data_IF_568351437780
#
_entry.id   IF_568351437780
#
_cell.length_a   1.000
_cell.length_b   1.000
_cell.length_c   1.000
_cell.angle_alpha   90.00
_cell.angle_beta   90.00
_cell.angle_gamma   90.00
#
_symmetry.space_group_name_H-M   'P 1'
#
loop_
_entity.id
_entity.type
_entity.pdbx_description
1 polymer ?
#
# COMPACT_ATOMS: atom_id res chain seq x y z
N UNK A 1 -70.21 -19.26 -36.97
CA UNK A 1 -69.97 -19.50 -35.23
C UNK A 1 -68.59 -19.39 -35.07
N UNK A 2 -68.50 -18.88 -34.07
CA UNK A 2 -66.90 -18.88 -32.98
C UNK A 2 -65.85 -18.83 -33.60
N UNK A 3 -65.91 -17.23 -33.70
CA UNK A 3 -63.77 -16.79 -32.83
C UNK A 3 -63.75 -17.44 -31.41
N UNK A 4 -62.81 -18.32 -31.44
CA UNK A 4 -61.92 -18.32 -30.11
C UNK A 4 -60.31 -18.90 -30.32
N UNK A 5 -59.60 -18.35 -29.88
CA UNK A 5 -57.96 -19.08 -30.04
C UNK A 5 -56.82 -18.38 -30.55
N UNK A 6 -56.56 -17.07 -30.25
CA UNK A 6 -55.71 -16.44 -29.40
C UNK A 6 -54.23 -17.09 -28.79
N UNK A 7 -53.12 -16.69 -29.50
CA UNK A 7 -51.73 -16.56 -28.29
C UNK A 7 -51.35 -17.74 -28.77
N UNK A 8 -51.08 -18.74 -29.09
CA UNK A 8 -50.41 -19.73 -29.47
C UNK A 8 -48.85 -19.72 -29.82
N UNK A 9 -48.41 -18.38 -30.19
CA UNK A 9 -47.38 -18.37 -31.40
C UNK A 9 -45.89 -16.97 -31.09
N UNK A 10 -45.64 -16.94 -30.30
CA UNK A 10 -44.84 -16.43 -29.86
C UNK A 10 -44.25 -16.70 -28.82
N UNK A 11 -44.41 -17.91 -27.76
CA UNK A 11 -43.49 -18.64 -26.66
C UNK A 11 -43.06 -19.82 -27.09
N UNK A 12 -42.11 -19.48 -27.97
CA UNK A 12 -41.07 -21.06 -28.63
C UNK A 12 -39.70 -20.32 -28.53
N UNK A 13 -39.55 -19.18 -28.34
CA UNK A 13 -38.42 -18.59 -28.92
C UNK A 13 -37.50 -18.55 -27.47
N UNK A 14 -38.17 -18.32 -26.62
CA UNK A 14 -37.85 -17.83 -24.87
C UNK A 14 -37.44 -19.23 -24.24
N UNK A 15 -37.25 -20.49 -25.16
CA UNK A 15 -37.42 -21.76 -23.85
C UNK A 15 -36.00 -22.53 -24.24
N UNK A 16 -34.98 -22.18 -25.45
CA UNK A 16 -33.66 -22.91 -25.74
C UNK A 16 -32.68 -22.04 -24.94
N UNK A 17 -32.70 -21.03 -24.50
CA UNK A 17 -31.45 -20.00 -23.58
C UNK A 17 -31.55 -20.46 -22.18
N UNK A 18 -32.17 -21.25 -21.67
CA UNK A 18 -32.35 -21.26 -20.29
C UNK A 18 -31.53 -22.79 -19.93
N UNK A 19 -30.29 -23.69 -20.53
CA UNK A 19 -29.96 -25.06 -20.23
C UNK A 19 -28.41 -24.92 -20.23
N UNK A 20 -27.92 -23.75 -19.45
CA UNK A 20 -26.55 -24.49 -18.82
C UNK A 20 -26.20 -23.55 -17.41
N UNK A 21 -27.57 -23.22 -17.11
CA UNK A 21 -26.87 -23.14 -15.04
C UNK A 21 -26.28 -24.41 -15.21
N UNK A 22 -25.23 -23.93 -14.78
CA UNK A 22 -24.97 -25.54 -13.91
C UNK A 22 -25.41 -24.89 -13.00
N UNK A 23 -25.76 -26.18 -11.94
CA UNK A 23 -26.71 -26.57 -10.76
C UNK A 23 -25.41 -25.71 -9.84
N UNK A 24 -26.11 -24.58 -8.68
CA UNK A 24 -25.25 -23.70 -7.75
C UNK A 24 -24.84 -24.96 -6.75
N UNK A 25 -24.35 -25.72 -6.90
CA UNK A 25 -23.63 -27.04 -6.17
C UNK A 25 -21.88 -26.88 -6.41
N UNK A 26 -21.31 -26.40 -5.04
CA UNK A 26 -20.17 -27.17 -4.92
C UNK A 26 -19.38 -27.94 -6.66
N UNK A 27 -18.26 -27.20 -7.23
CA UNK A 27 -17.60 -27.90 -7.86
C UNK A 27 -16.61 -28.59 -7.45
N UNK A 28 -16.89 -30.00 -8.33
CA UNK A 28 -15.45 -30.93 -8.01
C UNK A 28 -14.30 -30.87 -8.59
N UNK A 29 -12.83 -30.95 -8.24
CA UNK A 29 -11.95 -30.93 -9.03
C UNK A 29 -11.96 -31.01 -10.30
N UNK A 30 -11.73 -30.72 -10.96
CA UNK A 30 -11.43 -31.01 -13.17
C UNK A 30 -10.42 -30.54 -13.31
N UNK A 31 -10.10 -31.02 -14.30
CA UNK A 31 -8.84 -30.47 -15.40
C UNK A 31 -8.94 -29.33 -16.14
N UNK A 32 -7.92 -28.43 -15.59
CA UNK A 32 -7.89 -27.10 -16.13
C UNK A 32 -7.42 -27.37 -17.58
N UNK A 33 -7.68 -26.20 -18.43
CA UNK A 33 -7.14 -26.68 -19.80
C UNK A 33 -6.76 -24.79 -19.89
N UNK A 34 -7.03 -24.21 -19.67
CA UNK A 34 -7.04 -22.75 -19.97
C UNK A 34 -6.31 -22.37 -18.45
N UNK A 35 -5.71 -21.24 -18.84
CA UNK A 35 -4.75 -20.17 -17.60
C UNK A 35 -5.49 -20.37 -17.13
N UNK A 36 -7.09 -19.32 -17.43
CA UNK A 36 -7.99 -18.57 -16.37
C UNK A 36 -9.35 -18.84 -16.63
N UNK A 37 -9.64 -19.73 -15.58
CA UNK A 37 -10.72 -20.42 -15.61
C UNK A 37 -11.81 -19.46 -15.05
N UNK A 38 -13.10 -18.85 -14.99
CA UNK A 38 -14.01 -18.79 -14.52
C UNK A 38 -15.18 -19.03 -14.64
N UNK A 39 -15.47 -19.63 -13.77
CA UNK A 39 -16.97 -20.44 -13.80
C UNK A 39 -18.05 -19.22 -13.26
N UNK A 40 -17.68 -18.25 -12.38
CA UNK A 40 -18.66 -17.78 -11.67
C UNK A 40 -18.90 -16.30 -12.26
N UNK A 41 -17.64 -15.98 -13.51
CA UNK A 41 -17.94 -14.76 -14.00
C UNK A 41 -18.21 -13.27 -13.24
N UNK A 42 -17.02 -13.64 -12.63
CA UNK A 42 -16.88 -12.83 -11.63
C UNK A 42 -15.53 -11.67 -12.35
N UNK A 43 -14.66 -12.01 -12.92
CA UNK A 43 -13.81 -11.55 -13.76
C UNK A 43 -14.77 -10.30 -14.75
N UNK A 44 -14.25 -9.18 -14.95
CA UNK A 44 -13.90 -8.07 -15.88
C UNK A 44 -13.02 -8.34 -17.26
N UNK A 45 -13.45 -7.90 -18.53
CA UNK A 45 -12.78 -7.68 -19.36
C UNK A 45 -11.22 -7.22 -18.88
N UNK A 46 -11.26 -6.36 -17.81
CA UNK A 46 -10.33 -5.67 -17.60
C UNK A 46 -9.35 -6.47 -16.35
N UNK A 47 -10.32 -6.98 -15.59
CA UNK A 47 -9.45 -7.89 -14.46
C UNK A 47 -8.98 -8.91 -15.08
N UNK A 48 -9.45 -9.67 -15.93
CA UNK A 48 -8.82 -10.98 -16.80
C UNK A 48 -7.34 -10.26 -17.45
N UNK A 49 -7.27 -9.19 -18.22
CA UNK A 49 -6.13 -8.85 -18.54
C UNK A 49 -4.89 -8.40 -17.53
N UNK A 50 -5.56 -7.96 -17.04
CA UNK A 50 -4.66 -7.31 -15.64
C UNK A 50 -3.90 -9.11 -15.10
N UNK A 51 -5.11 -10.03 -15.05
CA UNK A 51 -4.39 -11.22 -14.50
C UNK A 51 -3.43 -12.16 -15.52
N UNK A 52 -4.02 -11.93 -16.63
CA UNK A 52 -3.00 -12.60 -17.62
C UNK A 52 -1.64 -11.86 -17.82
N UNK A 53 -1.41 -10.68 -17.64
CA UNK A 53 -0.34 -10.08 -17.42
C UNK A 53 0.64 -10.37 -16.34
N UNK A 54 -0.60 -10.36 -15.15
CA UNK A 54 0.52 -10.79 -13.96
C UNK A 54 1.40 -12.10 -14.47
N UNK A 55 0.54 -13.09 -14.74
CA UNK A 55 0.90 -14.76 -14.81
C UNK A 55 1.66 -14.26 -16.09
N UNK A 56 2.10 -13.67 -17.06
CA UNK A 56 2.99 -13.52 -17.54
C UNK A 56 4.23 -13.19 -17.65
N UNK A 57 3.91 -12.39 -16.45
CA UNK A 57 5.44 -11.66 -16.01
C UNK A 57 6.16 -13.09 -15.08
N UNK A 58 5.11 -13.52 -14.31
CA UNK A 58 5.78 -14.42 -13.29
C UNK A 58 6.67 -15.50 -14.02
N UNK A 59 5.60 -16.00 -15.38
CA UNK A 59 6.37 -16.73 -16.37
C UNK A 59 7.50 -16.37 -16.78
N UNK A 60 8.01 -15.14 -17.65
CA UNK A 60 9.14 -14.54 -18.03
C UNK A 60 10.16 -14.19 -16.46
N UNK A 61 9.99 -14.15 -15.33
CA UNK A 61 10.63 -13.79 -14.69
C UNK A 61 11.34 -14.83 -13.66
N UNK A 62 10.92 -16.02 -13.74
CA UNK A 62 10.76 -17.15 -12.92
C UNK A 62 10.47 -19.20 -13.49
N UNK A 63 9.97 -18.54 -14.86
CA UNK A 63 9.22 -19.60 -15.76
C UNK A 63 8.67 -20.91 -14.88
N UNK A 64 7.43 -19.79 -13.87
CA UNK A 64 6.87 -20.60 -13.47
C UNK A 64 4.88 -20.07 -13.86
N UNK A 65 4.21 -21.12 -14.27
CA UNK A 65 3.39 -21.18 -14.70
C UNK A 65 1.80 -20.99 -13.96
N UNK A 66 1.87 -19.76 -13.57
CA UNK A 66 0.27 -19.58 -12.83
C UNK A 66 -1.05 -19.67 -13.56
N UNK A 67 -1.69 -20.49 -12.59
CA UNK A 67 -2.95 -21.12 -13.10
C UNK A 67 -3.92 -20.49 -12.06
N UNK A 68 -5.14 -19.77 -12.85
CA UNK A 68 -6.11 -19.29 -11.71
C UNK A 68 -7.06 -20.12 -11.79
N UNK A 69 -7.96 -20.07 -11.18
CA UNK A 69 -9.75 -21.02 -11.18
C UNK A 69 -10.19 -20.40 -10.19
N UNK A 70 -11.24 -19.43 -10.40
CA UNK A 70 -12.70 -19.05 -9.77
C UNK A 70 -13.94 -20.04 -10.16
N UNK A 71 -14.12 -20.74 -8.57
CA UNK A 71 -15.53 -21.54 -8.35
C UNK A 71 -16.38 -20.66 -7.56
N UNK A 72 -17.79 -20.89 -7.38
CA UNK A 72 -18.10 -20.93 -6.20
C UNK A 72 -18.37 -21.19 -4.86
N UNK A 73 -17.87 -22.10 -4.75
CA UNK A 73 -17.40 -22.92 -4.15
C UNK A 73 -16.68 -24.54 -3.70
N UNK A 74 -15.80 -24.91 -2.84
CA UNK A 74 -15.14 -25.99 -3.20
C UNK A 74 -15.80 -27.03 -2.96
N UNK A 75 -17.18 -27.31 -2.95
CA UNK A 75 -17.96 -28.30 -2.63
C UNK A 75 -17.55 -29.04 -0.86
N UNK A 76 -17.34 -30.16 -0.81
CA UNK A 76 -17.02 -30.78 0.37
C UNK A 76 -15.59 -30.87 0.44
N UNK A 77 -14.75 -30.44 -0.32
CA UNK A 77 -13.27 -30.52 -0.08
C UNK A 77 -12.86 -29.37 0.68
N UNK A 78 -11.85 -29.02 1.74
CA UNK A 78 -10.99 -28.31 2.09
C UNK A 78 -9.96 -27.23 0.80
N UNK A 79 -10.55 -26.81 0.54
CA UNK A 79 -9.61 -25.91 -0.39
C UNK A 79 -8.19 -26.16 -1.25
N UNK A 80 -7.04 -26.80 -0.11
CA UNK A 80 -6.49 -27.15 -0.53
C UNK A 80 -6.09 -28.25 -0.80
N UNK A 81 -7.02 -29.50 -0.02
CA UNK A 81 -7.01 -30.58 -1.11
C UNK A 81 -7.50 -30.77 -2.24
N UNK A 82 -8.88 -29.42 -3.00
CA UNK A 82 -9.26 -29.48 -4.08
C UNK A 82 -8.04 -28.90 -4.72
N UNK A 83 -7.43 -28.53 -4.65
CA UNK A 83 -6.48 -27.62 -5.29
C UNK A 83 -5.09 -28.95 -5.61
N UNK A 84 -4.62 -29.61 -4.79
CA UNK A 84 -3.74 -30.76 -4.89
C UNK A 84 -4.36 -31.18 -6.15
N UNK A 85 -5.86 -31.97 -5.95
CA UNK A 85 -6.49 -33.10 -6.59
C UNK A 85 -6.35 -32.00 -7.99
N UNK A 86 -7.11 -30.80 -8.29
CA UNK A 86 -6.86 -30.39 -9.41
C UNK A 86 -5.66 -30.04 -10.27
N UNK A 87 -4.37 -29.94 -9.55
CA UNK A 87 -3.22 -29.94 -10.27
C UNK A 87 -3.09 -31.34 -11.00
N UNK A 88 -3.41 -32.32 -10.11
CA UNK A 88 -2.70 -34.01 -10.66
C UNK A 88 -3.71 -34.19 -11.27
N UNK A 89 -5.06 -34.06 -11.48
CA UNK A 89 -5.62 -34.02 -12.82
C UNK A 89 -5.46 -33.46 -14.33
N UNK A 90 -5.05 -32.71 -14.08
CA UNK A 90 -4.45 -30.94 -15.12
C UNK A 90 -3.26 -31.86 -15.35
N UNK A 91 -2.55 -32.53 -14.68
CA UNK A 91 -1.04 -33.29 -15.48
C UNK A 91 0.03 -31.56 -15.49
N UNK A 92 -0.38 -31.29 -13.88
CA UNK A 92 0.38 -29.35 -13.75
C UNK A 92 2.05 -30.23 -13.10
N UNK A 93 3.11 -29.87 -13.73
CA UNK A 93 4.44 -30.12 -13.69
C UNK A 93 5.05 -29.08 -12.81
N UNK A 94 6.01 -29.48 -11.74
CA UNK A 94 6.91 -28.94 -10.90
C UNK A 94 6.86 -27.44 -11.10
N UNK A 95 6.87 -26.81 -12.06
CA UNK A 95 6.55 -25.14 -12.81
C UNK A 95 5.34 -24.28 -12.14
N UNK A 96 4.27 -25.69 -11.81
CA UNK A 96 2.79 -24.96 -11.92
C UNK A 96 2.36 -24.89 -11.14
N UNK A 97 2.22 -23.51 -10.29
CA UNK A 97 1.30 -23.65 -9.46
C UNK A 97 -0.50 -23.13 -10.00
N UNK A 98 -1.18 -23.60 -9.01
CA UNK A 98 -2.48 -23.15 -8.44
C UNK A 98 -3.01 -22.36 -7.87
N UNK A 99 -4.26 -20.95 -8.14
CA UNK A 99 -4.13 -20.52 -7.14
C UNK A 99 -5.83 -21.08 -7.82
N UNK A 100 -7.07 -20.98 -6.68
CA UNK A 100 -8.15 -21.54 -6.60
C UNK A 100 -8.73 -20.28 -5.50
N UNK A 101 -10.01 -19.53 -6.08
CA UNK A 101 -10.49 -19.16 -5.60
C UNK A 101 -12.12 -19.52 -5.41
N UNK A 102 -12.78 -19.38 -4.34
CA UNK A 102 -14.41 -19.43 -4.43
C UNK A 102 -15.09 -18.16 -3.47
N UNK A 103 -15.55 -17.69 -4.57
CA UNK A 103 -16.08 -16.48 -4.68
C UNK A 103 -17.41 -16.33 -3.71
N UNK A 104 -18.18 -17.28 -3.33
CA UNK A 104 -19.80 -17.33 -2.71
C UNK A 104 -18.88 -17.49 -0.83
N UNK A 105 -17.89 -18.59 -0.89
CA UNK A 105 -17.46 -18.62 0.59
C UNK A 105 -16.45 -17.71 1.36
N UNK A 106 -15.65 -16.95 -0.04
CA UNK A 106 -14.42 -16.20 0.26
C UNK A 106 -13.08 -17.21 0.26
N UNK A 107 -13.49 -18.37 0.26
CA UNK A 107 -12.40 -18.92 0.53
C UNK A 107 -11.16 -19.07 -0.46
N UNK A 108 -9.66 -19.52 -0.21
CA UNK A 108 -8.81 -19.50 -1.34
C UNK A 108 -7.87 -20.87 -0.96
N UNK A 109 -7.75 -21.40 -1.95
CA UNK A 109 -6.03 -22.04 -1.98
C UNK A 109 -5.06 -21.96 -3.20
N UNK A 110 -3.73 -21.26 -2.78
CA UNK A 110 -3.21 -21.85 -3.50
C UNK A 110 -1.82 -22.72 -3.21
N UNK A 111 -1.52 -23.61 -4.01
CA UNK A 111 -0.72 -24.57 -3.98
C UNK A 111 0.19 -24.37 -5.20
N UNK A 112 1.73 -24.92 -4.80
CA UNK A 112 2.54 -24.47 -5.41
C UNK A 112 3.49 -25.21 -5.03
N UNK A 113 4.32 -26.42 -6.14
CA UNK A 113 5.61 -27.39 -5.84
C UNK A 113 6.56 -26.79 -5.12
N UNK A 114 7.07 -27.60 -3.79
CA UNK A 114 8.31 -27.15 -3.01
C UNK A 114 9.11 -27.29 -3.83
N UNK A 115 9.33 -27.44 -4.68
CA UNK A 115 10.36 -27.77 -5.61
C UNK A 115 11.06 -26.33 -6.00
N UNK A 116 10.09 -25.28 -5.50
CA UNK A 116 10.37 -23.79 -5.86
C UNK A 116 10.89 -23.10 -4.72
N UNK A 117 11.51 -23.42 -4.16
CA UNK A 117 12.44 -23.14 -2.86
C UNK A 117 11.39 -22.18 -1.61
N UNK A 118 10.31 -22.05 -2.06
CA UNK A 118 9.19 -21.20 -1.27
C UNK A 118 8.91 -22.17 0.09
N UNK A 119 9.73 -21.42 1.11
CA UNK A 119 9.18 -21.82 2.53
C UNK A 119 7.71 -21.81 3.33
N UNK A 120 7.33 -22.33 3.92
CA UNK A 120 5.92 -22.34 4.48
C UNK A 120 5.70 -20.93 5.01
N UNK A 121 6.32 -20.44 5.84
CA UNK A 121 6.52 -19.14 6.17
C UNK A 121 6.36 -18.12 5.27
N UNK A 122 6.96 -17.86 4.13
CA UNK A 122 7.00 -17.12 3.05
C UNK A 122 5.67 -17.32 2.16
N UNK A 123 5.29 -18.74 2.48
CA UNK A 123 3.81 -18.48 1.58
C UNK A 123 2.37 -18.41 2.61
N UNK A 124 2.64 -18.76 3.76
CA UNK A 124 1.72 -17.77 4.91
C UNK A 124 1.86 -16.28 5.27
N UNK A 125 2.82 -15.92 5.08
CA UNK A 125 3.03 -13.91 4.58
C UNK A 125 2.08 -13.80 3.75
N UNK A 126 2.47 -14.24 2.74
CA UNK A 126 2.00 -13.94 1.20
C UNK A 126 0.27 -13.92 1.21
N UNK A 127 0.22 -15.14 2.07
CA UNK A 127 -1.52 -15.46 1.93
C UNK A 127 -2.10 -14.35 2.68
N UNK A 128 -1.51 -14.06 4.24
CA UNK A 128 -2.19 -13.00 5.23
C UNK A 128 -2.11 -11.76 4.72
N UNK A 129 -1.02 -11.40 3.91
CA UNK A 129 -0.96 -9.74 3.67
C UNK A 129 -1.14 -9.70 2.47
N UNK A 130 -1.14 -10.03 1.34
CA UNK A 130 -1.20 -9.81 0.03
C UNK A 130 -2.84 -10.34 -0.51
N UNK A 131 -3.24 -11.84 -0.35
CA UNK A 131 -3.88 -12.16 -0.90
C UNK A 131 -5.60 -12.16 0.35
N UNK A 132 -5.23 -12.57 1.50
CA UNK A 132 -6.80 -12.63 2.21
C UNK A 132 -7.08 -11.11 2.24
N UNK A 133 -6.58 -9.46 1.86
CA UNK A 133 -6.82 -8.41 2.19
C UNK A 133 -7.50 -8.00 0.98
N UNK A 134 -7.18 -8.29 -0.24
CA UNK A 134 -7.75 -8.10 -1.36
C UNK A 134 -9.24 -9.23 -1.53
N UNK A 135 -8.90 -10.67 -1.19
CA UNK A 135 -10.03 -11.51 -1.29
C UNK A 135 -11.42 -10.73 -0.02
N UNK A 136 -11.09 -9.81 1.01
CA UNK A 136 -12.08 -9.51 1.67
C UNK A 136 -12.75 -8.03 0.91
N UNK A 137 -11.98 -7.61 0.43
CA UNK A 137 -12.84 -6.24 -0.51
C UNK A 137 -13.52 -6.98 -1.86
N UNK A 138 -13.82 -8.16 -1.82
CA UNK A 138 -14.32 -8.98 -2.79
C UNK A 138 -13.27 -8.50 -4.28
N UNK A 139 -12.52 -7.79 -4.21
CA UNK A 139 -11.29 -8.11 -5.76
C UNK A 139 -10.77 -9.39 -6.04
N UNK A 140 -11.68 -9.83 -6.52
CA UNK A 140 -10.98 -11.22 -7.02
C UNK A 140 -9.92 -11.23 -8.18
N UNK A 141 -10.00 -10.40 -9.15
CA UNK A 141 -9.00 -9.99 -10.10
C UNK A 141 -7.40 -9.44 -9.29
N UNK A 142 -7.41 -8.89 -8.46
CA UNK A 142 -6.97 -8.29 -7.21
C UNK A 142 -5.86 -9.53 -6.31
N UNK A 143 -6.76 -10.31 -6.23
CA UNK A 143 -6.00 -11.61 -5.65
C UNK A 143 -5.33 -12.19 -6.59
N UNK A 144 -5.94 -11.98 -7.92
CA UNK A 144 -5.15 -13.15 -8.43
C UNK A 144 -3.33 -12.63 -8.98
N UNK A 145 -3.61 -11.11 -8.87
CA UNK A 145 -2.56 -10.26 -9.58
C UNK A 145 -1.44 -10.34 -8.03
N UNK A 146 -2.00 -10.00 -6.87
CA UNK A 146 -0.98 -10.19 -5.94
C UNK A 146 -0.63 -11.65 -5.13
N UNK A 147 -1.28 -12.61 -5.86
CA UNK A 147 -0.63 -14.43 -6.00
C UNK A 147 0.21 -14.27 -6.78
N UNK A 148 0.24 -13.60 -8.04
CA UNK A 148 1.32 -13.85 -9.08
C UNK A 148 2.47 -12.80 -8.55
N UNK A 149 2.43 -11.72 -8.34
CA UNK A 149 3.35 -10.50 -8.12
C UNK A 149 4.00 -11.35 -6.69
N UNK A 150 3.02 -11.68 -5.66
CA UNK A 150 3.68 -12.01 -4.57
C UNK A 150 5.19 -13.89 -4.33
N UNK A 151 4.22 -14.56 -5.73
CA UNK A 151 5.24 -15.84 -6.11
C UNK A 151 6.67 -14.69 -6.97
N UNK A 152 6.23 -13.73 -7.14
CA UNK A 152 7.87 -13.53 -8.57
C UNK A 152 8.72 -12.79 -7.37
N UNK A 153 8.30 -12.13 -6.01
CA UNK A 153 8.64 -11.22 -5.17
C UNK A 153 9.52 -12.19 -3.92
N UNK A 154 8.73 -13.53 -3.61
CA UNK A 154 9.52 -14.55 -2.47
C UNK A 154 10.45 -15.27 -3.32
N UNK A 155 10.39 -15.35 -4.33
CA UNK A 155 11.24 -16.42 -4.65
C UNK A 155 12.84 -15.57 -4.94
N UNK A 156 12.77 -14.22 -5.75
CA UNK A 156 14.06 -13.67 -5.59
C UNK A 156 14.72 -12.84 -3.99
N UNK A 157 14.71 -13.49 -3.05
CA UNK A 157 15.28 -13.34 -1.80
C UNK A 157 16.49 -14.77 -1.19
N UNK A 158 17.19 -14.70 -2.06
CA UNK A 158 18.34 -15.64 -2.26
C UNK A 158 19.25 -14.81 -1.50
N UNK A 159 18.60 -14.11 0.12
CA UNK A 159 19.66 -13.64 0.90
C UNK A 159 19.84 -14.67 2.21
N UNK A 160 20.36 -15.00 2.64
CA UNK A 160 20.67 -16.40 4.11
C UNK A 160 19.85 -15.66 4.86
N UNK A 161 19.86 -16.50 5.74
CA UNK A 161 18.65 -16.15 6.70
C UNK A 161 19.70 -15.87 7.75
N UNK A 162 19.70 -14.47 8.53
CA UNK A 162 20.84 -14.09 9.57
C UNK A 162 19.14 -14.19 10.87
N UNK A 163 19.02 -15.11 11.68
CA UNK A 163 18.47 -15.32 12.65
C UNK A 163 19.10 -14.32 13.84
N UNK A 164 18.19 -12.95 13.99
CA UNK A 164 18.29 -12.25 14.43
C UNK A 164 17.14 -11.12 14.66
N UNK A 165 16.10 -11.49 15.78
CA UNK A 165 14.84 -10.94 15.97
C UNK A 165 15.24 -9.18 16.20
N UNK A 166 14.63 -8.69 15.19
CA UNK A 166 14.07 -6.81 16.04
C UNK A 166 12.92 -6.75 15.76
N UNK A 167 12.04 -6.21 16.26
CA UNK A 167 10.72 -5.08 16.51
C UNK A 167 11.13 -4.31 15.08
N UNK A 168 10.69 -4.45 13.91
CA UNK A 168 10.24 -3.32 12.61
C UNK A 168 8.98 -2.94 12.03
N UNK A 169 7.84 -3.17 12.85
CA UNK A 169 6.75 -2.98 12.84
C UNK A 169 5.99 -1.86 12.38
N UNK A 170 7.12 -0.62 12.87
CA UNK A 170 6.64 1.13 12.20
C UNK A 170 7.63 1.25 10.61
N UNK A 171 8.02 0.51 10.62
CA UNK A 171 9.18 0.73 9.09
C UNK A 171 8.10 0.69 8.16
N UNK A 172 7.22 -0.32 7.81
CA UNK A 172 6.31 -0.62 6.46
C UNK A 172 5.06 -0.01 6.04
N UNK A 173 4.79 1.02 7.61
CA UNK A 173 3.75 2.02 7.25
C UNK A 173 4.05 2.91 6.60
N UNK A 174 5.38 3.17 6.98
CA UNK A 174 5.70 4.76 7.03
C UNK A 174 6.01 4.93 5.41
N UNK A 175 6.73 3.26 4.85
CA UNK A 175 7.12 3.37 3.37
C UNK A 175 6.31 3.75 2.06
N UNK A 176 5.00 2.84 2.49
CA UNK A 176 3.75 2.36 1.60
C UNK A 176 2.98 4.00 1.75
N UNK A 177 2.54 4.36 3.23
CA UNK A 177 2.21 5.89 3.15
C UNK A 177 2.93 7.38 2.76
N UNK A 178 4.64 7.13 2.75
CA UNK A 178 5.46 7.79 1.71
C UNK A 178 5.64 7.43 0.12
N UNK A 179 5.34 6.29 -0.11
CA UNK A 179 4.74 6.18 -1.58
C UNK A 179 3.73 6.57 -2.33
N UNK A 180 2.46 6.58 -1.30
CA UNK A 180 1.25 6.69 -2.10
C UNK A 180 1.35 8.38 -2.09
N UNK A 181 2.08 9.04 -1.04
CA UNK A 181 1.79 10.44 -1.15
C UNK A 181 2.81 10.70 -2.31
N UNK A 182 4.11 10.21 -2.37
CA UNK A 182 5.29 10.42 -3.41
C UNK A 182 4.34 10.40 -4.92
N UNK A 183 3.63 9.35 -4.95
CA UNK A 183 2.68 9.16 -6.62
C UNK A 183 1.87 10.18 -6.54
N UNK A 184 0.75 10.48 -5.06
CA UNK A 184 0.02 11.55 -5.15
C UNK A 184 0.28 13.09 -5.83
N UNK A 185 1.93 13.28 -4.87
CA UNK A 185 2.17 14.18 -5.64
C UNK A 185 2.92 14.36 -6.98
N UNK A 186 3.32 13.18 -7.12
CA UNK A 186 3.82 13.38 -8.75
C UNK A 186 2.63 13.18 -9.87
N UNK A 187 1.63 13.08 -9.92
CA UNK A 187 0.49 13.02 -10.76
C UNK A 187 -0.13 14.69 -10.41
N UNK A 188 -0.08 14.90 -9.00
CA UNK A 188 -0.51 16.61 -8.77
C UNK A 188 0.13 17.72 -9.73
N UNK A 189 1.70 16.92 -9.67
CA UNK A 189 2.98 17.79 -10.16
C UNK A 189 2.68 17.44 -11.82
N UNK A 190 2.37 16.38 -12.28
CA UNK A 190 1.81 16.66 -13.92
C UNK A 190 0.73 16.82 -14.30
N UNK A 191 -0.19 16.73 -13.62
CA UNK A 191 -1.69 17.78 -13.76
C UNK A 191 -1.29 19.30 -13.14
N UNK A 192 -0.55 19.94 -12.32
CA UNK A 192 -0.09 21.42 -12.63
C UNK A 192 0.54 21.40 -13.99
N UNK A 193 2.06 20.73 -14.33
CA UNK A 193 2.48 20.86 -15.10
C UNK A 193 2.24 20.82 -16.49
N UNK A 194 1.13 19.72 -17.04
CA UNK A 194 0.04 19.98 -18.12
C UNK A 194 -0.86 21.22 -18.57
N UNK A 195 -1.08 21.94 -17.29
CA UNK A 195 -2.00 23.14 -16.90
C UNK A 195 -1.03 24.08 -17.17
N UNK A 196 0.43 24.14 -17.09
CA UNK A 196 1.12 25.28 -17.03
C UNK A 196 2.18 25.39 -18.31
N UNK A 197 1.21 24.58 -19.48
CA UNK A 197 1.59 24.80 -20.98
C UNK A 197 0.95 25.91 -21.90
N UNK A 198 0.19 26.41 -20.76
CA UNK A 198 -1.11 27.31 -21.32
C UNK A 198 -1.13 28.50 -20.26
N UNK A 199 -0.20 28.68 -19.50
CA UNK A 199 -0.10 29.90 -18.62
C UNK A 199 1.20 30.31 -18.40
N UNK A 200 2.28 31.15 -19.23
CA UNK A 200 3.04 31.62 -19.16
C UNK A 200 2.90 33.45 -19.68
N UNK A 201 2.59 33.96 -18.39
CA UNK A 201 2.56 35.62 -18.57
C UNK A 201 1.60 36.54 -18.11
N UNK A 202 1.34 36.55 -16.89
CA UNK A 202 0.21 37.20 -16.42
C UNK A 202 1.25 38.27 -15.42
N UNK A 203 0.37 39.26 -15.04
CA UNK A 203 0.86 40.09 -13.65
C UNK A 203 0.28 39.44 -12.52
N UNK A 204 -0.65 38.54 -12.23
CA UNK A 204 -1.20 37.72 -11.07
C UNK A 204 0.22 36.60 -10.61
N UNK A 205 0.96 35.97 -11.19
CA UNK A 205 2.00 35.74 -10.74
C UNK A 205 2.77 36.15 -10.18
N UNK A 206 3.37 37.62 -9.87
CA UNK A 206 3.98 38.20 -9.01
C UNK A 206 3.47 38.09 -7.84
N UNK A 207 2.17 38.56 -7.60
CA UNK A 207 1.58 39.06 -6.40
C UNK A 207 1.25 37.36 -5.75
N UNK A 208 1.22 36.56 -6.87
CA UNK A 208 0.70 34.90 -5.89
C UNK A 208 1.94 34.78 -5.28
N UNK A 209 3.38 34.86 -5.41
CA UNK A 209 4.79 34.71 -4.95
C UNK A 209 5.19 35.55 -4.03
N UNK A 210 4.88 36.48 -4.07
CA UNK A 210 5.01 37.59 -2.84
C UNK A 210 4.28 37.21 -1.73
N UNK A 211 2.73 36.96 -2.09
CA UNK A 211 2.19 36.01 -1.12
C UNK A 211 2.53 34.51 -0.40
N UNK A 212 2.85 34.18 -1.49
CA UNK A 212 3.74 32.36 -1.14
C UNK A 212 5.07 32.78 -0.03
N UNK A 213 5.64 33.54 -0.38
CA UNK A 213 6.62 34.12 0.54
C UNK A 213 6.49 34.35 1.82
N UNK A 214 5.45 35.38 1.56
CA UNK A 214 4.94 35.99 3.59
C UNK A 214 4.41 34.51 3.90
N UNK A 215 3.11 33.81 3.56
CA UNK A 215 2.77 32.38 4.01
C UNK A 215 4.15 31.52 4.39
N UNK A 216 5.05 31.26 3.89
CA UNK A 216 6.18 30.39 4.45
C UNK A 216 6.85 30.97 5.72
N UNK A 217 7.44 32.83 5.98
CA UNK A 217 8.11 33.39 6.72
C UNK A 217 6.86 33.47 8.13
N UNK A 218 5.67 33.84 8.10
CA UNK A 218 4.75 34.06 9.12
C UNK A 218 5.10 32.58 9.93
N UNK A 219 4.96 31.55 8.69
CA UNK A 219 4.78 29.48 9.67
C UNK A 219 5.99 29.46 10.12
N UNK A 220 6.82 30.00 9.79
CA UNK A 220 8.14 30.00 10.69
C UNK A 220 8.66 30.69 11.75
N UNK A 221 7.93 31.94 11.62
CA UNK A 221 8.18 33.06 12.53
C UNK A 221 7.13 32.39 14.00
N UNK A 222 5.67 31.48 13.72
CA UNK A 222 4.52 31.00 14.70
C UNK A 222 5.37 29.86 15.46
N UNK A 223 6.61 29.01 14.93
CA UNK A 223 6.83 27.89 14.94
C UNK A 223 8.30 28.25 15.97
N UNK A 224 8.94 29.20 15.49
CA UNK A 224 9.97 29.81 16.35
C UNK A 224 9.86 30.01 17.67
N UNK A 225 8.82 31.36 17.38
CA UNK A 225 8.27 32.20 19.07
C UNK A 225 7.63 30.36 20.01
N UNK A 226 6.93 29.26 19.39
CA UNK A 226 6.56 28.47 20.13
C UNK A 226 7.39 27.45 20.75
N UNK A 227 8.82 27.42 19.73
CA UNK A 227 9.85 26.61 20.52
C UNK A 227 10.74 27.37 21.76
N UNK A 228 10.95 28.59 21.08
CA UNK A 228 11.30 29.86 22.27
C UNK A 228 10.60 29.48 23.30
N UNK A 229 9.50 29.78 23.77
CA UNK A 229 8.42 29.73 24.61
C UNK A 229 8.72 28.24 25.28
N UNK A 230 8.72 27.12 24.89
CA UNK A 230 8.65 26.03 25.25
C UNK A 230 9.99 26.06 25.64
N UNK A 231 11.15 26.19 25.30
CA UNK A 231 12.33 26.40 26.06
C UNK A 231 12.42 27.48 27.39
N UNK A 232 11.99 28.81 26.96
CA UNK A 232 11.92 29.29 27.96
C UNK A 232 11.39 29.20 29.22
N UNK A 233 10.53 28.18 29.10
CA UNK A 233 9.65 27.09 30.44
C UNK A 233 10.17 26.07 30.90
N UNK A 234 11.15 25.32 29.73
CA UNK A 234 11.54 24.52 30.35
C UNK A 234 13.31 24.22 30.57
N UNK A 235 13.84 25.25 30.36
CA UNK A 235 15.28 25.80 30.13
C UNK A 235 16.49 25.19 30.84
N UNK A 236 15.67 24.68 32.57
CA UNK A 236 16.47 24.08 33.41
C UNK A 236 16.89 22.32 32.85
N UNK A 237 15.94 21.55 32.26
CA UNK A 237 15.96 20.29 31.46
C UNK A 237 16.47 20.42 30.19
N UNK A 238 16.35 21.56 29.77
CA UNK A 238 16.86 21.74 28.29
C UNK A 238 18.58 21.15 27.94
N UNK A 239 18.86 20.56 26.83
CA UNK A 239 20.54 20.05 26.11
C UNK A 239 20.82 20.78 25.52
N UNK A 240 22.14 21.14 25.40
CA UNK A 240 22.87 22.16 24.54
C UNK A 240 22.23 21.95 23.03
N UNK A 241 21.72 20.26 22.65
CA UNK A 241 21.62 19.48 20.91
C UNK A 241 20.59 20.82 21.08
N UNK A 242 19.32 21.13 21.56
CA UNK A 242 17.90 21.58 21.59
C UNK A 242 18.17 22.83 21.00
N UNK A 243 19.00 23.66 21.52
CA UNK A 243 19.75 24.84 21.75
C UNK A 243 20.13 25.40 20.75
N UNK A 244 21.39 24.67 20.35
CA UNK A 244 21.66 25.20 19.17
C UNK A 244 20.83 24.66 17.63
N UNK A 245 20.07 23.58 17.97
CA UNK A 245 19.27 23.75 17.00
C UNK A 245 18.67 24.65 16.69
N UNK A 246 17.98 25.32 18.16
CA UNK A 246 16.96 26.52 17.83
C UNK A 246 17.68 27.86 17.56
N UNK A 247 19.16 27.74 17.54
CA UNK A 247 19.99 28.93 17.44
C UNK A 247 20.05 28.90 15.66
N UNK A 248 20.66 27.58 15.27
CA UNK A 248 20.39 27.52 13.88
C UNK A 248 19.20 28.34 13.32
N UNK A 249 18.12 27.70 13.45
CA UNK A 249 16.80 28.11 13.20
C UNK A 249 16.65 29.72 13.17
N UNK A 250 16.96 30.33 14.15
CA UNK A 250 16.78 31.93 14.38
C UNK A 250 17.51 32.21 13.40
N UNK A 251 18.79 31.83 12.88
CA UNK A 251 19.94 32.48 11.83
C UNK A 251 18.96 32.00 10.18
N UNK A 252 18.54 30.99 10.09
CA UNK A 252 17.63 30.83 8.99
C UNK A 252 16.81 31.91 8.21
N UNK A 253 15.77 32.02 9.87
CA UNK A 253 14.75 33.09 10.02
C UNK A 253 14.97 34.13 9.38
N UNK A 254 16.44 34.65 10.27
CA UNK A 254 17.06 36.26 9.84
C UNK A 254 17.80 36.21 7.87
N UNK A 255 17.65 35.20 7.58
CA UNK A 255 18.38 34.95 6.52
C UNK A 255 17.17 34.86 5.32
N UNK A 256 15.90 34.62 5.60
CA UNK A 256 14.84 34.68 4.76
C UNK A 256 14.19 36.00 5.20
N UNK A 257 14.35 36.40 6.08
CA UNK A 257 13.54 38.42 5.97
C UNK A 257 14.75 38.79 5.20
N UNK A 258 15.74 38.61 5.52
CA UNK A 258 16.79 39.05 4.18
C UNK A 258 16.89 39.25 2.68
N UNK A 259 16.20 38.24 2.64
CA UNK A 259 15.91 37.63 1.51
C UNK A 259 14.67 38.13 0.39
N UNK A 260 13.52 38.57 1.57
CA UNK A 260 12.08 38.61 1.32
C UNK A 260 12.26 39.70 -0.06
N UNK A 261 12.59 40.78 0.32
CA UNK A 261 12.74 42.00 -0.84
C UNK A 261 13.23 41.65 -1.69
N UNK A 262 14.63 40.69 -2.10
CA UNK A 262 15.77 40.12 -2.92
C UNK A 262 15.08 38.91 -4.28
N UNK A 263 14.79 38.20 -3.63
CA UNK A 263 14.27 36.44 -4.03
C UNK A 263 13.31 36.05 -3.07
N UNK A 264 11.71 35.97 -3.50
CA UNK A 264 11.17 35.21 -2.75
C UNK A 264 11.98 33.75 -3.18
N UNK A 265 11.84 33.02 -3.63
CA UNK A 265 12.36 31.70 -4.17
C UNK A 265 13.72 31.31 -2.96
N UNK A 266 14.16 32.21 -2.36
CA UNK A 266 15.16 32.07 -1.67
C UNK A 266 14.87 32.25 -0.17
N UNK A 267 13.96 33.08 0.05
CA UNK A 267 12.90 33.45 1.44
C UNK A 267 12.60 32.40 1.72
N UNK A 268 11.83 32.02 0.83
CA UNK A 268 10.66 30.47 1.02
C UNK A 268 11.39 29.42 1.69
N UNK A 269 12.81 28.99 0.55
CA UNK A 269 13.67 27.75 0.82
C UNK A 269 14.19 28.49 2.59
N UNK A 270 14.66 29.54 2.61
CA UNK A 270 15.14 30.07 4.10
C UNK A 270 14.20 29.41 5.38
N UNK A 271 12.92 30.34 4.86
CA UNK A 271 12.15 29.95 6.01
C UNK A 271 11.62 28.19 6.26
N UNK A 272 11.83 27.54 5.30
CA UNK A 272 11.32 26.08 5.20
C UNK A 272 12.62 25.40 6.32
N UNK A 273 13.89 26.37 5.91
CA UNK A 273 14.81 25.47 6.49
C UNK A 273 14.62 25.63 8.00
N UNK A 274 14.98 27.06 8.70
CA UNK A 274 13.87 27.62 9.99
C UNK A 274 13.19 26.60 10.33
N UNK A 275 11.87 26.36 9.30
CA UNK A 275 10.55 25.60 10.08
C UNK A 275 11.19 24.19 10.32
N UNK A 276 11.96 23.62 9.95
CA UNK A 276 12.32 22.52 10.01
C UNK A 276 13.41 22.06 10.95
N UNK A 277 14.11 23.23 11.19
CA UNK A 277 15.13 22.95 12.43
C UNK A 277 14.75 23.66 13.88
N UNK A 278 13.91 24.60 13.83
CA UNK A 278 12.40 24.31 14.91
C UNK A 278 12.02 23.38 15.39
N UNK A 279 11.47 22.43 14.60
CA UNK A 279 10.84 21.09 14.88
C UNK A 279 11.37 19.60 15.46
N UNK A 280 12.79 20.50 14.79
CA UNK A 280 14.12 19.09 15.38
C UNK A 280 14.56 19.86 16.82
N UNK A 281 14.60 20.98 17.22
CA UNK A 281 14.49 21.42 18.29
C UNK A 281 13.34 20.98 19.33
N UNK A 282 12.19 21.40 18.63
CA UNK A 282 11.10 20.98 19.79
C UNK A 282 11.04 19.19 20.31
N UNK A 283 12.00 18.40 19.31
CA UNK A 283 12.02 17.27 19.16
C UNK A 283 13.01 16.75 20.27
N UNK A 284 14.07 17.10 20.05
CA UNK A 284 15.04 17.15 21.42
C UNK A 284 14.48 17.93 22.98
N UNK A 285 13.83 19.02 22.33
CA UNK A 285 13.80 19.80 23.60
C UNK A 285 12.57 18.95 24.74
N UNK A 286 11.94 18.45 24.04
CA UNK A 286 10.92 17.00 24.39
C UNK A 286 11.28 15.69 24.87
N UNK A 287 12.46 15.20 24.51
CA UNK A 287 13.22 14.39 24.86
C UNK A 287 14.08 14.30 26.02
N UNK A 288 14.99 15.46 26.02
CA UNK A 288 15.17 15.72 27.06
C UNK A 288 14.26 16.13 28.03
N UNK A 289 13.24 17.26 28.00
CA UNK A 289 12.62 17.19 28.90
C UNK A 289 11.86 15.27 29.93
N UNK A 290 11.74 14.78 28.88
CA UNK A 290 10.88 13.42 29.66
C UNK A 290 12.11 12.65 30.14
N UNK A 291 13.53 12.49 29.86
CA UNK A 291 14.85 12.19 30.39
C UNK A 291 14.85 12.68 31.67
N UNK A 292 14.45 14.31 32.22
CA UNK A 292 14.13 15.06 33.18
C UNK A 292 13.79 13.85 34.20
N UNK A 293 12.41 13.61 33.76
CA UNK A 293 11.15 12.83 34.47
C UNK A 293 11.77 11.61 34.77
N UNK A 294 11.96 11.11 34.10
CA UNK A 294 12.35 9.50 34.40
C UNK A 294 13.13 9.50 35.25
N UNK A 295 14.03 10.55 35.87
CA UNK A 295 15.22 10.56 36.96
C UNK A 295 14.60 10.29 37.92
N UNK A 296 14.17 9.60 38.90
CA UNK A 296 13.53 10.05 39.76
C UNK A 296 14.65 10.26 41.00
N UNK A 297 14.95 11.65 42.11
CA UNK A 297 15.54 11.97 42.55
C UNK A 297 15.70 10.78 43.69
N UNK A 298 16.79 9.88 43.79
CA UNK A 298 17.23 8.86 44.81
C UNK A 298 17.55 10.27 45.90
N UNK A 299 16.17 10.27 46.50
CA UNK A 299 16.26 11.44 48.00
C UNK A 299 16.42 10.29 48.91
N UNK A 300 17.23 9.87 49.52
CA UNK A 300 17.28 9.88 51.41
C UNK A 300 16.98 8.79 51.74
N UNK A 301 17.75 7.53 52.06
CA UNK A 301 17.64 6.60 53.14
C UNK A 301 19.47 6.41 53.46
N UNK A 302 20.10 6.92 54.25
CA UNK A 302 20.95 6.22 54.64
C UNK A 302 21.06 6.91 55.92
N UNK A 303 20.50 6.52 57.15
CA UNK A 303 20.06 6.87 58.15
C UNK A 303 21.30 5.99 59.40
N UNK A 304 22.12 6.91 59.92
CA UNK A 304 22.68 6.70 61.07
C UNK A 304 23.43 5.11 61.41
N UNK A 305 24.59 5.32 61.81
CA UNK A 305 25.32 4.48 62.68
C UNK A 305 26.75 4.65 62.99
#
# INVERSE_FOLDING_TARGET
MREVRLFGAVLSILTAGLLWASPAGAQPPAKLTDHITDSTGVLTDSGRAAVNSAIDRLYRDRHIQLWVVYVDNFSRFKPENWADRTRSVSGMGDRDALLAVATNTKLYALSVPQAQGLTPAKLNSLRSNQIEPVLGAKDWSGAAVAAADGLDKSTSSSQPASSSKPIWVPIAIGVTVALVVLVLLLLLFRARRRRRARASGGPAEIDGRDQSAQQALSTADTRLRQISDYVARHHTNIGSEAQARLDEAKRHLAAAHGKESTSDTEAIAYANRASTLAAQAQTLANADVLAAHRTPRRRGNTSTR
#
